data_IF_397485818526
#
_entry.id   IF_397485818526
#
_cell.length_a   1.000
_cell.length_b   1.000
_cell.length_c   1.000
_cell.angle_alpha   90.00
_cell.angle_beta   90.00
_cell.angle_gamma   90.00
#
_symmetry.space_group_name_H-M   'P 1'
#
loop_
_entity.id
_entity.type
_entity.pdbx_description
1 polymer ?
#
# COMPACT_ATOMS: atom_id res chain seq x y z
N UNK A 1 -10.94 -2.89 -8.85
CA UNK A 1 -10.36 -3.33 -8.01
C UNK A 1 -8.80 -4.51 -8.30
N UNK A 2 -7.88 -4.28 -8.13
CA UNK A 2 -6.55 -4.24 -8.42
C UNK A 2 -5.69 -4.87 -7.77
N UNK A 3 -4.98 -6.28 -7.21
CA UNK A 3 -4.06 -5.95 -6.23
C UNK A 3 -3.06 -5.74 -7.00
N UNK A 4 -2.13 -4.81 -6.62
CA UNK A 4 -1.30 -4.25 -7.31
C UNK A 4 0.60 -4.76 -6.45
N UNK A 5 0.41 -5.32 -5.23
CA UNK A 5 1.25 -6.16 -4.34
C UNK A 5 1.05 -7.12 -3.24
N UNK A 6 1.24 -8.05 -2.82
CA UNK A 6 0.99 -8.65 -1.89
C UNK A 6 2.02 -9.64 -1.12
N UNK A 7 2.22 -9.59 0.16
CA UNK A 7 3.33 -10.12 0.80
C UNK A 7 2.33 -10.59 2.07
N UNK A 8 3.61 -11.60 2.83
CA UNK A 8 3.13 -11.81 3.84
C UNK A 8 2.76 -10.79 4.95
N UNK A 9 3.16 -9.21 4.97
CA UNK A 9 3.20 -8.23 5.81
C UNK A 9 2.36 -7.42 5.50
N UNK A 10 2.30 -7.12 3.89
CA UNK A 10 1.68 -5.76 3.59
C UNK A 10 0.70 -6.51 2.08
N UNK A 11 -0.39 -5.63 1.71
CA UNK A 11 -1.35 -5.77 0.99
C UNK A 11 -2.19 -4.40 0.32
N UNK A 12 -1.25 -4.13 -1.52
CA UNK A 12 -1.69 -3.00 -1.82
C UNK A 12 -2.83 -3.16 -3.09
N UNK A 13 -4.34 -2.75 -2.74
CA UNK A 13 -4.42 -2.46 -3.62
C UNK A 13 -5.45 -1.44 -4.65
N UNK A 14 -5.63 -1.48 -5.62
CA UNK A 14 -5.43 -0.13 -6.22
C UNK A 14 -7.12 -0.42 -7.20
N UNK A 15 -7.72 1.08 -6.93
CA UNK A 15 -9.05 1.24 -6.86
C UNK A 15 -9.01 2.44 -8.13
N UNK A 16 -8.83 1.92 -9.66
CA UNK A 16 -8.83 2.67 -10.28
C UNK A 16 -9.81 3.84 -10.67
N UNK A 17 -10.96 3.77 -10.43
CA UNK A 17 -12.35 4.39 -11.03
C UNK A 17 -12.49 5.54 -9.70
N UNK A 18 -12.12 4.96 -8.63
CA UNK A 18 -12.00 6.11 -7.72
C UNK A 18 -10.48 7.03 -7.00
N UNK A 19 -9.44 6.24 -8.23
CA UNK A 19 -7.65 7.23 -8.22
C UNK A 19 -7.20 6.60 -7.06
N UNK A 20 -7.43 5.58 -6.32
CA UNK A 20 -7.07 5.55 -5.27
C UNK A 20 -6.18 4.13 -4.77
N UNK A 21 -5.74 4.18 -3.44
CA UNK A 21 -5.56 2.85 -3.17
C UNK A 21 -5.55 2.36 -1.75
N UNK A 22 -5.54 1.32 -1.36
CA UNK A 22 -6.12 0.70 0.03
C UNK A 22 -4.39 0.07 0.45
N UNK A 23 -3.74 0.26 1.59
CA UNK A 23 -2.96 -0.08 2.12
C UNK A 23 -3.06 -1.06 3.26
N UNK A 24 -2.64 -2.23 3.77
CA UNK A 24 -2.89 -3.06 4.72
C UNK A 24 -2.19 -3.72 5.38
N UNK A 25 -1.80 -3.86 6.59
CA UNK A 25 -0.59 -4.02 7.51
C UNK A 25 -1.68 -5.41 7.84
N UNK A 26 -1.32 -6.46 7.15
CA UNK A 26 -1.83 -8.13 7.34
C UNK A 26 -1.64 -8.32 8.95
N UNK A 27 -0.62 -8.25 9.83
CA UNK A 27 -0.31 -8.88 11.13
C UNK A 27 -0.93 -7.86 11.88
N UNK A 28 -1.53 -7.11 11.27
CA UNK A 28 -2.00 -5.89 12.19
C UNK A 28 -3.74 -5.93 12.57
N UNK A 29 -3.60 -6.33 10.86
CA UNK A 29 -5.59 -6.19 10.43
C UNK A 29 -5.88 -4.71 10.21
N UNK A 30 -4.99 -3.73 10.46
CA UNK A 30 -5.23 -2.37 10.28
C UNK A 30 -5.13 -1.85 8.89
N UNK A 31 -5.52 -1.13 8.12
CA UNK A 31 -5.49 -0.41 7.00
C UNK A 31 -5.58 1.16 6.90
N UNK A 32 -5.57 1.36 5.44
CA UNK A 32 -5.79 3.05 5.32
C UNK A 32 -5.74 2.75 3.80
N UNK A 33 -6.79 4.10 3.28
CA UNK A 33 -7.19 4.30 1.85
C UNK A 33 -7.03 5.92 1.48
N UNK A 34 -5.93 5.30 0.37
CA UNK A 34 -5.46 6.94 0.03
C UNK A 34 -5.88 7.55 -0.98
N UNK A 35 -6.33 8.58 -1.38
CA UNK A 35 -6.36 9.07 -2.72
C UNK A 35 -6.40 10.84 -3.13
N UNK A 36 -6.24 11.24 -4.15
CA UNK A 36 -5.76 12.54 -4.56
C UNK A 36 -4.70 12.45 -4.85
N UNK A 37 -3.47 13.77 -4.22
CA UNK A 37 -2.67 13.75 -4.56
C UNK A 37 -1.66 13.11 -3.56
N UNK A 38 -1.78 12.59 -2.18
CA UNK A 38 -1.42 11.51 -2.05
C UNK A 38 -1.65 10.17 -2.63
N UNK A 39 -2.32 9.83 -3.11
CA UNK A 39 -2.30 8.24 -4.04
C UNK A 39 -1.16 8.54 -5.26
N UNK A 40 -1.14 9.86 -5.91
CA UNK A 40 -0.71 10.12 -7.06
C UNK A 40 1.27 10.06 -6.39
N UNK A 41 1.65 10.59 -5.13
CA UNK A 41 2.79 10.48 -4.90
C UNK A 41 2.73 8.93 -4.37
N UNK A 42 2.02 8.21 -4.20
CA UNK A 42 2.23 6.88 -3.07
C UNK A 42 2.62 6.46 -4.33
N UNK A 43 2.08 6.25 -5.78
CA UNK A 43 2.09 5.68 -6.94
C UNK A 43 3.42 6.05 -7.40
N UNK A 44 3.79 6.75 -7.31
CA UNK A 44 5.12 7.31 -7.86
C UNK A 44 6.43 6.87 -6.86
N UNK A 45 6.59 7.16 -6.05
CA UNK A 45 7.11 6.37 -4.85
C UNK A 45 7.60 4.81 -5.19
N UNK A 46 6.13 4.25 -5.01
CA UNK A 46 6.25 2.79 -5.12
C UNK A 46 7.04 2.41 -6.43
N UNK A 47 6.59 3.46 -7.65
CA UNK A 47 7.32 3.05 -9.20
C UNK A 47 8.79 2.70 -8.62
N UNK A 48 9.58 3.90 -7.81
CA UNK A 48 10.81 4.21 -7.86
C UNK A 48 11.34 3.00 -6.94
N UNK A 49 10.40 2.79 -6.13
CA UNK A 49 11.54 1.63 -5.07
C UNK A 49 11.39 0.24 -6.06
N UNK A 50 10.14 0.11 -6.41
CA UNK A 50 10.50 -1.38 -8.01
C UNK A 50 11.11 -1.32 -8.87
N UNK A 51 11.34 -0.58 -9.10
CA UNK A 51 12.89 -0.02 -10.33
C UNK A 51 13.96 0.09 -9.69
N UNK A 52 14.13 0.70 -8.67
CA UNK A 52 15.32 0.52 -7.78
C UNK A 52 15.74 -0.91 -6.93
N UNK A 53 15.13 -1.41 -6.21
CA UNK A 53 15.15 -2.84 -5.34
C UNK A 53 13.71 -3.34 -5.14
N UNK A 54 13.34 -3.96 -5.87
CA UNK A 54 12.11 -4.97 -5.84
C UNK A 54 11.77 -5.82 -5.28
N UNK A 55 13.02 -5.99 -4.07
CA UNK A 55 12.67 -7.02 -3.14
C UNK A 55 11.49 -6.98 -2.28
N UNK A 56 10.84 -7.71 -1.62
CA UNK A 56 9.95 -7.84 -0.39
C UNK A 56 10.37 -7.08 1.26
N UNK A 57 11.71 -7.06 0.87
CA UNK A 57 12.17 -6.59 2.13
C UNK A 57 12.14 -4.78 1.77
N UNK A 58 12.41 -4.68 0.47
CA UNK A 58 12.56 -2.76 0.11
C UNK A 58 11.47 -2.35 0.13
N UNK A 59 10.36 -3.65 -0.56
CA UNK A 59 8.70 -3.02 -0.32
C UNK A 59 8.11 -2.83 0.84
N UNK A 60 8.40 -3.67 1.74
CA UNK A 60 7.93 -3.56 2.55
C UNK A 60 8.60 -2.94 3.93
N UNK A 61 9.13 -2.16 4.02
CA UNK A 61 9.78 -1.57 4.24
C UNK A 61 9.51 -0.06 4.28
N UNK A 62 9.60 0.23 2.54
CA UNK A 62 8.51 1.50 2.47
C UNK A 62 7.53 1.38 2.61
N UNK A 63 6.55 0.55 2.26
CA UNK A 63 4.84 0.23 2.82
C UNK A 63 4.94 0.42 4.53
N UNK A 64 5.80 0.04 5.58
CA UNK A 64 6.17 0.00 6.79
C UNK A 64 5.84 1.69 7.24
N UNK A 65 6.34 2.91 6.48
CA UNK A 65 6.15 4.21 6.72
C UNK A 65 5.00 4.66 6.85
N UNK A 66 3.74 3.68 6.47
CA UNK A 66 2.57 4.44 6.17
C UNK A 66 2.26 3.82 7.47
N UNK A 67 2.08 2.77 8.40
CA UNK A 67 1.50 2.16 9.28
C UNK A 67 1.21 3.18 10.09
N UNK A 68 1.61 4.41 10.39
CA UNK A 68 0.98 5.29 11.53
C UNK A 68 -0.62 6.08 10.94
N UNK A 69 -0.83 5.65 9.47
CA UNK A 69 -2.03 5.79 8.49
C UNK A 69 -2.76 4.83 9.05
N UNK A 70 -2.45 3.83 9.54
CA UNK A 70 -3.10 2.47 9.12
C UNK A 70 -4.09 2.56 10.74
N UNK A 71 -5.04 3.19 11.10
CA UNK A 71 -5.68 3.18 11.87
C UNK A 71 -6.92 2.94 11.85
N UNK A 72 -7.23 2.35 11.06
CA UNK A 72 -9.03 1.40 10.56
C UNK A 72 -9.00 0.19 10.52
N UNK A 73 -9.72 -0.96 11.00
CA UNK A 73 -10.06 -2.25 10.36
C UNK A 73 -9.69 -2.52 8.72
N UNK A 74 -9.05 -3.70 8.81
CA UNK A 74 -9.07 -3.89 7.63
C UNK A 74 -10.10 -4.76 7.22
N UNK A 75 -11.11 -4.10 5.75
CA UNK A 75 -11.11 -5.38 5.35
C UNK A 75 -10.68 -6.08 4.48
N UNK A 76 -10.79 -7.37 4.24
CA UNK A 76 -9.68 -8.58 3.86
C UNK A 76 -10.65 -8.88 2.37
N UNK A 77 -9.67 -8.89 1.54
CA UNK A 77 -10.12 -9.28 0.20
C UNK A 77 -9.94 -10.24 -0.32
#
# INVERSE_FOLDING_TARGET
>A
MQIVYSSRNYHVVSYPDAAGYELVNKPAALGTYIHGQVASAFRENLEKVLGEDATVEAIDEFLGGFDALMNQPAVMH
#
